data_IF_814260946685
#
_entry.id   IF_814260946685
#
_cell.length_a   1.000
_cell.length_b   1.000
_cell.length_c   1.000
_cell.angle_alpha   90.00
_cell.angle_beta   90.00
_cell.angle_gamma   90.00
#
_symmetry.space_group_name_H-M   'P 1'
#
loop_
_entity.id
_entity.type
_entity.pdbx_description
1 polymer ?
#
# COMPACT_ATOMS: atom_id res chain seq x y z
N UNK A 1 -21.25 35.16 17.81
CA UNK A 1 -20.09 34.28 17.51
C UNK A 1 -20.26 33.01 17.76
N UNK A 2 -20.03 31.43 16.88
CA UNK A 2 -20.20 30.53 16.90
C UNK A 2 -19.15 30.09 16.20
N UNK A 3 -17.87 29.88 16.34
CA UNK A 3 -16.88 29.34 16.07
C UNK A 3 -17.29 27.55 15.52
N UNK A 4 -18.02 27.28 15.10
CA UNK A 4 -18.24 25.92 14.50
C UNK A 4 -16.60 25.72 14.14
N UNK A 5 -15.66 25.22 14.96
CA UNK A 5 -14.64 24.20 14.57
C UNK A 5 -14.72 23.02 14.06
N UNK A 6 -14.68 22.80 12.61
CA UNK A 6 -14.92 21.44 12.35
C UNK A 6 -14.10 20.93 12.28
N UNK A 7 -13.92 19.79 13.69
CA UNK A 7 -12.91 18.73 13.90
C UNK A 7 -12.68 18.03 12.34
N UNK A 8 -10.99 18.60 11.85
CA UNK A 8 -10.36 17.86 10.71
C UNK A 8 -11.24 16.07 11.45
N UNK A 9 -11.82 15.75 10.51
CA UNK A 9 -12.42 14.16 10.85
C UNK A 9 -10.89 13.17 10.33
N UNK A 10 -10.43 13.27 11.88
CA UNK A 10 -9.02 11.60 12.07
C UNK A 10 -9.41 10.37 11.30
N UNK A 11 -8.74 11.02 10.11
CA UNK A 11 -8.85 9.63 9.15
C UNK A 11 -8.34 8.36 10.02
N UNK A 12 -9.35 7.65 9.86
CA UNK A 12 -8.98 6.08 11.00
C UNK A 12 -9.15 5.26 9.80
N UNK A 13 -7.95 4.39 8.97
CA UNK A 13 -8.23 3.38 8.20
C UNK A 13 -8.09 2.05 9.55
N UNK A 14 -8.85 1.28 8.72
CA UNK A 14 -8.81 -0.28 9.43
C UNK A 14 -7.77 -1.02 8.61
N UNK A 15 -7.56 -2.36 9.43
CA UNK A 15 -5.88 -2.90 8.72
C UNK A 15 -6.59 -3.38 7.24
N UNK A 16 -7.50 -3.75 7.19
CA UNK A 16 -8.39 -4.15 5.93
C UNK A 16 -8.07 -2.62 4.88
N UNK A 17 -8.79 -1.54 5.53
CA UNK A 17 -8.98 -0.65 4.67
C UNK A 17 -7.44 -0.64 4.20
N UNK A 18 -6.09 -0.68 4.53
CA UNK A 18 -4.58 0.05 4.89
C UNK A 18 -4.42 -0.59 3.87
N UNK A 19 -4.75 -2.73 3.53
CA UNK A 19 -4.41 -3.46 2.95
C UNK A 19 -4.63 -3.51 1.44
N UNK A 20 -5.86 -2.93 1.47
CA UNK A 20 -6.88 -2.64 0.20
C UNK A 20 -6.28 -1.72 -0.36
N UNK A 21 -6.51 -0.10 -0.02
CA UNK A 21 -5.62 1.27 -0.56
C UNK A 21 -4.01 0.02 -1.04
N UNK A 22 -3.10 -0.58 -0.59
CA UNK A 22 -1.72 -1.03 -0.67
C UNK A 22 -1.95 -1.74 -1.86
N UNK A 23 -3.01 -3.00 -2.22
CA UNK A 23 -3.04 -3.85 -3.10
C UNK A 23 -3.36 -2.85 -4.45
N UNK A 24 -4.35 -2.47 -4.39
CA UNK A 24 -5.19 -0.93 -5.30
C UNK A 24 -4.34 -0.71 -5.77
N UNK A 25 -3.30 0.62 -4.95
CA UNK A 25 -1.92 1.05 -5.55
C UNK A 25 -0.69 0.16 -6.47
N UNK A 26 -0.82 -0.99 -5.35
CA UNK A 26 0.21 -1.93 -5.99
C UNK A 26 0.18 -2.23 -7.62
N UNK A 27 -1.69 -2.47 -8.07
CA UNK A 27 -1.56 -2.82 -8.68
C UNK A 27 -1.99 -1.61 -9.91
N UNK A 28 -2.18 -0.51 -10.10
CA UNK A 28 -2.16 0.29 -10.21
C UNK A 28 -0.91 1.03 -10.55
N UNK A 29 0.29 1.07 -10.05
CA UNK A 29 1.89 1.02 -9.96
C UNK A 29 2.45 0.35 -10.74
N UNK A 30 2.08 -0.71 -10.85
CA UNK A 30 2.31 -2.14 -11.46
C UNK A 30 2.20 -1.72 -13.22
N UNK A 31 1.38 -0.87 -13.67
CA UNK A 31 0.42 -0.60 -15.18
C UNK A 31 1.67 0.57 -15.62
N UNK A 32 1.70 0.79 -14.44
CA UNK A 32 2.59 2.62 -14.07
C UNK A 32 4.17 1.40 -14.76
N UNK A 33 4.93 0.86 -14.13
CA UNK A 33 6.10 0.25 -14.17
C UNK A 33 6.01 -0.36 -15.47
N UNK A 34 5.13 -0.90 -16.27
CA UNK A 34 5.34 -1.31 -17.88
C UNK A 34 4.77 -0.51 -18.58
N UNK A 35 4.59 0.82 -18.56
CA UNK A 35 4.53 1.93 -19.07
C UNK A 35 6.13 2.48 -18.93
N UNK A 36 6.72 2.48 -17.75
CA UNK A 36 8.02 3.10 -17.75
C UNK A 36 9.01 2.07 -18.65
N UNK A 37 8.75 0.55 -17.88
CA UNK A 37 9.33 -0.15 -19.12
C UNK A 37 9.41 -0.70 -20.47
N UNK A 38 8.73 0.09 -21.45
CA UNK A 38 8.61 0.14 -22.93
C UNK A 38 9.40 2.02 -22.69
N UNK A 39 9.21 2.96 -22.18
CA UNK A 39 10.00 3.99 -22.33
C UNK A 39 11.68 3.71 -22.59
N UNK A 40 11.87 2.97 -21.46
CA UNK A 40 13.57 2.95 -20.92
C UNK A 40 14.01 1.35 -21.61
N UNK A 41 13.04 0.56 -21.95
CA UNK A 41 13.78 -0.73 -22.85
C UNK A 41 13.83 -1.61 -22.03
N UNK A 42 13.79 -1.57 -20.47
CA UNK A 42 14.57 -2.28 -19.22
C UNK A 42 13.08 -2.73 -18.57
N UNK A 43 12.85 -4.17 -18.03
CA UNK A 43 12.08 -4.57 -16.95
C UNK A 43 12.16 -3.47 -15.63
N UNK A 44 11.06 -3.13 -15.26
CA UNK A 44 10.89 -2.02 -14.48
C UNK A 44 10.05 -2.94 -13.34
N UNK A 45 10.36 -2.82 -12.07
CA UNK A 45 8.73 -3.58 -11.33
C UNK A 45 8.54 -1.99 -10.26
N UNK A 46 7.66 -2.13 -9.81
CA UNK A 46 6.67 -1.13 -8.90
C UNK A 46 6.02 -2.13 -7.92
N UNK A 47 6.64 -2.45 -6.47
CA UNK A 47 5.97 -2.75 -5.31
C UNK A 47 5.51 -1.84 -3.88
N UNK A 48 4.24 -2.07 -3.42
CA UNK A 48 3.78 -1.37 -2.21
C UNK A 48 4.57 -2.01 -0.88
N UNK A 49 5.64 -1.39 -0.05
CA UNK A 49 5.98 -2.56 0.85
C UNK A 49 5.09 -1.57 1.91
N UNK A 50 5.07 -0.29 2.39
CA UNK A 50 3.88 -0.22 3.40
C UNK A 50 3.36 1.29 3.36
N UNK A 51 1.98 1.41 3.47
CA UNK A 51 0.78 2.41 3.81
C UNK A 51 0.85 2.82 5.15
N UNK A 52 1.06 4.31 4.97
CA UNK A 52 1.10 4.54 6.37
C UNK A 52 0.05 6.13 6.79
N UNK A 53 -0.59 6.07 8.12
CA UNK A 53 -1.32 7.28 7.71
C UNK A 53 -0.62 8.33 9.31
N UNK A 54 -0.67 9.20 8.70
CA UNK A 54 0.30 10.65 9.18
C UNK A 54 -0.37 11.85 9.26
N UNK A 55 0.05 12.87 10.20
CA UNK A 55 -0.42 14.45 10.06
C UNK A 55 0.74 14.55 9.12
N UNK A 56 0.46 15.29 8.25
CA UNK A 56 0.98 16.18 7.00
C UNK A 56 2.76 16.87 7.15
N UNK A 57 2.51 17.18 8.97
CA UNK A 57 3.70 17.79 9.20
C UNK A 57 4.66 16.63 10.03
N UNK A 58 4.44 15.84 10.28
CA UNK A 58 5.34 14.46 10.91
C UNK A 58 5.85 13.70 9.41
N UNK A 59 5.40 13.90 8.19
CA UNK A 59 6.25 12.87 7.08
C UNK A 59 7.41 13.61 7.17
N UNK A 60 8.46 12.75 7.10
CA UNK A 60 9.74 12.27 7.13
C UNK A 60 10.12 11.44 5.78
N UNK A 61 10.88 13.12 4.97
CA UNK A 61 11.39 12.47 3.86
C UNK A 61 13.25 12.74 3.62
N UNK A 62 14.07 13.08 4.80
CA UNK A 62 14.90 12.76 5.01
C UNK A 62 16.50 12.24 3.87
N UNK A 63 15.57 10.78 3.73
CA UNK A 63 16.47 9.90 3.58
C UNK A 63 15.83 10.08 2.20
N UNK A 64 15.56 10.76 1.39
CA UNK A 64 14.95 11.50 -0.26
C UNK A 64 15.45 12.23 -0.41
N UNK A 65 16.42 13.17 0.27
CA UNK A 65 16.89 14.42 -0.33
C UNK A 65 18.65 14.40 -1.03
N UNK A 66 18.75 15.09 -1.72
CA UNK A 66 18.15 16.13 -2.60
C UNK A 66 16.64 15.06 -3.22
N UNK A 67 15.48 16.01 -2.75
CA UNK A 67 14.62 15.58 -3.37
C UNK A 67 13.97 15.84 -4.69
N UNK A 68 13.03 15.13 -5.39
CA UNK A 68 11.99 16.14 -6.58
C UNK A 68 10.54 15.88 -6.42
N UNK A 69 9.78 16.68 -5.93
CA UNK A 69 8.18 16.31 -5.95
C UNK A 69 7.21 16.10 -6.81
N UNK A 70 6.56 15.36 -7.50
CA UNK A 70 6.10 15.31 -8.76
C UNK A 70 4.21 15.69 -8.12
N UNK A 71 3.63 16.31 -8.04
CA UNK A 71 2.33 16.72 -7.82
C UNK A 71 1.10 16.10 -9.30
N UNK A 72 -0.03 15.36 -9.21
CA UNK A 72 -0.78 15.08 -9.86
C UNK A 72 -2.39 15.18 -9.19
N UNK A 73 -3.08 15.82 -9.78
CA UNK A 73 -4.95 16.50 -9.21
C UNK A 73 -5.50 15.03 -10.27
N UNK A 74 -6.52 14.57 -9.27
CA UNK A 74 -7.39 14.12 -9.91
C UNK A 74 -8.58 14.84 -10.40
N UNK A 75 -8.69 15.09 -11.85
CA UNK A 75 -9.92 15.77 -12.33
C UNK A 75 -11.43 15.45 -12.47
N UNK A 76 -10.98 13.94 -12.69
CA UNK A 76 -12.16 12.90 -13.26
C UNK A 76 -12.31 11.96 -12.42
N UNK A 77 -13.80 11.47 -12.39
CA UNK A 77 -13.62 10.01 -11.32
C UNK A 77 -13.23 9.82 -10.01
N UNK A 78 -12.50 10.85 -9.97
CA UNK A 78 -12.03 10.64 -8.39
C UNK A 78 -11.53 12.46 -7.86
N UNK A 79 -11.64 12.46 -6.70
CA UNK A 79 -11.17 14.03 -5.96
C UNK A 79 -9.92 14.02 -4.69
N UNK A 80 -9.16 13.98 -5.16
CA UNK A 80 -7.59 14.98 -4.63
C UNK A 80 -6.35 14.65 -5.36
N UNK A 81 -5.57 14.94 -4.49
CA UNK A 81 -3.89 14.39 -5.19
C UNK A 81 -3.39 13.62 -4.49
N UNK A 82 -2.23 13.67 -5.51
CA UNK A 82 -1.00 12.42 -5.16
C UNK A 82 -0.04 13.09 -5.70
N UNK A 83 0.80 13.53 -4.71
CA UNK A 83 2.29 13.79 -4.12
C UNK A 83 3.43 13.24 -4.32
N UNK A 84 4.08 12.72 -5.11
CA UNK A 84 5.02 11.57 -5.05
C UNK A 84 6.34 12.99 -4.72
N UNK A 85 7.46 11.55 -3.80
CA UNK A 85 8.39 12.15 -3.61
C UNK A 85 10.01 11.63 -4.29
N UNK A 86 10.45 11.26 -5.04
CA UNK A 86 11.70 10.81 -5.61
C UNK A 86 13.07 11.80 -5.35
N UNK A 87 13.40 10.53 -5.39
CA UNK A 87 15.51 11.39 -5.09
C UNK A 87 16.15 11.52 -6.31
N UNK A 88 16.18 12.68 -6.28
CA UNK A 88 16.79 13.64 -8.03
C UNK A 88 17.87 12.55 -8.27
N UNK A 89 19.04 12.34 -7.64
CA UNK A 89 19.50 10.88 -8.37
C UNK A 89 18.84 10.25 -8.86
N UNK A 90 17.85 9.36 -8.43
CA UNK A 90 17.16 8.47 -9.29
C UNK A 90 16.35 8.35 -10.29
N UNK A 91 15.70 10.29 -10.21
CA UNK A 91 15.57 10.64 -11.59
C UNK A 91 16.13 11.07 -12.59
N UNK A 92 17.01 11.48 -11.87
CA UNK A 92 18.34 12.07 -12.83
C UNK A 92 18.83 10.36 -13.99
N UNK A 93 18.93 9.38 -13.10
CA UNK A 93 19.05 8.00 -14.08
C UNK A 93 17.97 7.32 -15.26
N UNK A 94 17.01 7.71 -14.68
CA UNK A 94 15.90 7.27 -15.87
C UNK A 94 15.79 8.68 -16.20
N UNK A 95 15.90 9.84 -16.64
CA UNK A 95 16.23 10.53 -17.52
C UNK A 95 17.12 10.38 -18.36
N UNK A 96 18.47 10.22 -17.50
CA UNK A 96 19.46 10.22 -18.57
C UNK A 96 19.36 8.41 -19.89
N UNK A 97 18.91 7.98 -19.16
CA UNK A 97 18.83 6.60 -19.91
C UNK A 97 17.69 7.17 -20.92
N UNK A 98 16.59 7.94 -20.89
CA UNK A 98 15.51 7.81 -22.07
C UNK A 98 16.57 9.29 -22.92
N UNK A 99 17.44 9.93 -22.25
CA UNK A 99 18.24 10.75 -23.37
C UNK A 99 19.45 10.18 -23.74
N UNK A 100 19.51 8.79 -24.00
CA UNK A 100 20.29 8.09 -24.06
C UNK A 100 21.87 8.66 -23.60
N UNK A 101 21.83 9.58 -22.70
CA UNK A 101 23.10 10.01 -21.36
C UNK A 101 23.62 9.23 -20.97
N UNK A 102 24.91 8.65 -21.11
CA UNK A 102 25.74 7.01 -20.72
C UNK A 102 26.64 7.86 -19.14
N UNK A 103 25.96 9.37 -19.37
CA UNK A 103 27.76 9.33 -17.67
C UNK A 103 26.41 9.31 -16.51
N UNK A 104 26.81 8.62 -15.48
CA UNK A 104 25.99 8.54 -14.29
C UNK A 104 25.80 9.99 -13.66
N UNK A 105 24.38 9.62 -12.80
CA UNK A 105 24.30 10.81 -11.98
C UNK A 105 25.26 11.36 -11.51
N UNK A 106 25.18 12.65 -11.50
CA UNK A 106 25.97 13.53 -10.68
C UNK A 106 25.43 14.21 -9.65
N UNK A 107 26.05 14.45 -8.33
CA UNK A 107 25.52 15.60 -7.08
C UNK A 107 25.58 16.70 -7.73
N UNK A 108 26.10 17.14 -8.45
CA UNK A 108 26.21 18.73 -9.56
C UNK A 108 25.05 18.82 -10.19
N UNK A 109 24.54 17.63 -10.76
CA UNK A 109 23.24 17.54 -11.82
C UNK A 109 22.19 18.89 -11.26
N UNK A 110 21.68 19.82 -11.52
CA UNK A 110 20.82 20.59 -11.60
C UNK A 110 19.64 20.64 -12.32
N UNK A 111 17.86 20.30 -12.19
CA UNK A 111 17.21 20.39 -12.89
C UNK A 111 16.83 21.62 -13.17
N UNK A 112 16.73 21.98 -14.43
CA UNK A 112 16.33 22.89 -15.67
C UNK A 112 15.29 22.53 -16.04
N UNK A 113 14.54 23.47 -16.92
CA UNK A 113 13.22 23.75 -17.63
C UNK A 113 13.23 22.12 -18.34
N UNK A 114 14.43 21.64 -18.86
CA UNK A 114 13.94 20.76 -19.89
C UNK A 114 14.67 19.89 -19.36
N UNK A 115 15.03 19.48 -17.88
CA UNK A 115 14.98 17.58 -17.37
C UNK A 115 13.74 17.93 -16.50
N UNK A 116 13.32 19.35 -16.10
CA UNK A 116 11.50 18.82 -15.45
C UNK A 116 10.65 18.80 -16.60
N UNK A 117 10.76 19.14 -17.99
CA UNK A 117 9.97 18.66 -18.62
C UNK A 117 10.04 17.15 -18.78
N UNK A 118 11.26 16.69 -18.97
CA UNK A 118 11.25 15.26 -19.64
C UNK A 118 10.89 14.69 -18.38
N UNK A 119 11.16 14.89 -17.09
CA UNK A 119 10.68 14.48 -15.58
C UNK A 119 9.02 14.48 -16.09
N UNK A 120 8.33 15.49 -16.16
CA UNK A 120 6.99 15.37 -16.42
C UNK A 120 6.42 14.69 -17.58
N UNK A 121 7.12 14.41 -18.91
CA UNK A 121 6.52 13.56 -19.85
C UNK A 121 6.94 11.71 -19.03
N UNK A 122 7.62 11.38 -18.58
CA UNK A 122 8.04 10.31 -17.76
C UNK A 122 6.48 9.77 -16.88
N UNK A 123 6.38 11.19 -16.30
CA UNK A 123 5.45 11.06 -15.39
C UNK A 123 4.15 10.69 -15.61
N UNK A 124 4.40 11.75 -17.13
CA UNK A 124 2.49 11.36 -17.68
C UNK A 124 2.21 10.45 -17.91
N UNK A 125 3.55 9.77 -19.06
CA UNK A 125 2.85 8.43 -19.35
C UNK A 125 2.82 7.05 -18.06
N UNK A 126 3.78 7.32 -17.32
CA UNK A 126 3.78 6.67 -15.88
C UNK A 126 2.18 6.30 -15.38
N UNK A 127 1.73 8.02 -14.92
CA UNK A 127 0.13 8.05 -14.30
C UNK A 127 -0.84 8.15 -15.15
N UNK A 128 -0.43 8.29 -16.35
CA UNK A 128 -1.73 7.92 -17.49
C UNK A 128 -1.80 6.59 -17.39
N UNK A 129 -1.29 5.46 -17.37
CA UNK A 129 -1.16 4.29 -17.24
C UNK A 129 -2.06 3.73 -15.94
N UNK A 130 -1.02 4.20 -14.77
CA UNK A 130 -1.56 4.20 -13.13
C UNK A 130 -3.22 4.47 -13.61
N UNK A 131 -3.14 5.90 -13.89
CA UNK A 131 -5.06 6.48 -13.69
C UNK A 131 -6.06 5.12 -14.75
N UNK A 132 -5.71 4.82 -15.49
CA UNK A 132 -6.68 3.69 -16.67
C UNK A 132 -6.55 2.52 -16.00
N UNK A 133 -5.44 2.09 -15.07
CA UNK A 133 -5.70 0.57 -14.17
C UNK A 133 -6.49 0.95 -12.92
N UNK A 134 -6.51 2.08 -12.25
CA UNK A 134 -7.23 2.37 -11.30
C UNK A 134 -8.87 3.10 -11.82
N UNK A 135 -8.74 3.35 -13.26
CA UNK A 135 -10.35 3.93 -14.19
C UNK A 135 -11.26 1.75 -14.22
N UNK A 136 -10.37 0.92 -14.13
CA UNK A 136 -10.59 -0.79 -15.08
C UNK A 136 -10.88 -0.75 -13.38
N UNK A 137 -10.36 -0.86 -12.88
CA UNK A 137 -10.50 -1.38 -11.18
C UNK A 137 -11.50 -0.64 -10.21
N UNK A 138 -12.18 0.44 -10.23
CA UNK A 138 -12.97 1.27 -9.90
C UNK A 138 -14.61 1.40 -10.70
N UNK A 139 -14.09 0.51 -12.02
CA UNK A 139 -15.36 0.81 -12.68
C UNK A 139 -15.94 2.26 -13.31
N UNK A 140 -15.03 3.22 -13.58
CA UNK A 140 -15.40 4.64 -13.56
C UNK A 140 -14.33 5.65 -14.21
N UNK A 141 -14.44 6.09 -15.39
CA UNK A 141 -13.72 6.90 -16.38
C UNK A 141 -12.25 7.59 -14.61
N UNK A 142 -11.76 8.42 -14.87
CA UNK A 142 -11.16 8.69 -14.70
C UNK A 142 -9.51 9.85 -15.34
N UNK A 143 -9.78 10.48 -15.01
CA UNK A 143 -8.68 11.89 -15.48
C UNK A 143 -8.21 12.60 -14.31
N UNK A 144 -6.54 12.24 -14.87
CA UNK A 144 -5.53 13.07 -14.40
C UNK A 144 -5.26 14.10 -15.02
N UNK A 145 -4.75 15.20 -13.88
CA UNK A 145 -3.57 16.97 -14.69
C UNK A 145 -2.50 16.30 -14.98
N UNK A 146 -1.98 17.54 -16.16
CA UNK A 146 -0.86 16.93 -16.43
C UNK A 146 0.55 16.95 -15.22
N UNK A 147 0.87 16.16 -14.53
CA UNK A 147 2.01 16.26 -13.62
C UNK A 147 2.34 17.65 -13.41
N UNK A 148 3.01 17.96 -12.27
CA UNK A 148 3.86 19.21 -11.78
C UNK A 148 5.45 19.11 -11.40
N UNK A 149 6.26 18.96 -11.91
CA UNK A 149 7.77 18.76 -10.90
C UNK A 149 8.11 19.76 -10.43
N UNK A 150 8.93 19.52 -9.08
CA UNK A 150 9.42 21.20 -8.54
C UNK A 150 10.49 20.09 -7.29
N UNK A 151 11.61 21.09 -7.71
CA UNK A 151 12.97 20.69 -7.06
C UNK A 151 12.43 21.00 -5.01
N UNK A 152 13.05 19.74 -4.36
CA UNK A 152 12.41 19.94 -3.13
C UNK A 152 13.39 21.24 -3.18
N UNK A 153 13.34 22.20 -2.25
CA UNK A 153 14.44 23.51 -1.88
C UNK A 153 14.05 23.34 0.11
N UNK A 154 13.21 23.17 0.61
CA UNK A 154 12.73 23.40 1.85
C UNK A 154 11.42 22.64 2.31
N UNK A 155 11.09 22.23 3.70
CA UNK A 155 9.89 21.67 3.92
C UNK A 155 8.63 22.65 3.75
N UNK A 156 8.68 24.03 3.43
CA UNK A 156 7.48 24.45 2.55
C UNK A 156 7.56 23.99 1.07
N UNK A 157 8.34 23.62 0.17
CA UNK A 157 7.95 23.55 -1.16
C UNK A 157 6.81 21.86 -1.00
N UNK A 158 7.64 21.28 -0.17
CA UNK A 158 6.50 19.79 0.19
C UNK A 158 4.80 20.48 0.19
N UNK A 159 5.08 21.16 1.44
CA UNK A 159 3.78 21.64 2.34
C UNK A 159 2.85 22.05 0.91
N UNK A 160 3.26 22.87 0.21
CA UNK A 160 2.53 23.90 -0.86
C UNK A 160 2.52 22.40 -2.67
N UNK A 161 3.29 22.07 -2.30
CA UNK A 161 2.83 21.09 -3.39
C UNK A 161 1.80 19.99 -2.76
N UNK A 162 1.87 19.66 -2.00
CA UNK A 162 0.38 18.78 -0.57
C UNK A 162 -0.51 19.61 -0.76
N UNK A 163 -0.50 21.23 -0.95
CA UNK A 163 -1.36 21.95 -0.72
C UNK A 163 -2.63 21.79 0.09
N UNK A 164 -2.37 21.54 1.50
CA UNK A 164 -3.22 21.00 2.70
C UNK A 164 -3.03 22.00 4.04
N UNK A 165 -4.09 22.12 4.57
CA UNK A 165 -3.61 22.75 5.69
C UNK A 165 -2.99 21.95 6.92
N UNK A 166 -1.84 22.40 7.68
CA UNK A 166 -0.89 22.01 8.67
C UNK A 166 -2.27 20.97 9.57
N UNK A 167 -1.92 19.66 9.99
CA UNK A 167 -2.28 19.14 11.06
C UNK A 167 -3.68 18.35 10.53
N UNK A 168 -3.47 18.26 8.93
CA UNK A 168 -4.40 17.21 7.79
C UNK A 168 -3.69 16.34 7.76
N UNK A 169 -4.74 15.10 8.47
CA UNK A 169 -4.30 13.57 8.18
C UNK A 169 -4.33 12.96 6.83
N UNK A 170 -3.12 12.39 6.19
CA UNK A 170 -2.86 11.76 5.09
C UNK A 170 -2.19 10.65 5.10
N UNK A 171 -2.05 10.04 3.75
CA UNK A 171 -2.08 8.79 3.49
C UNK A 171 -0.29 8.97 2.82
N UNK A 172 0.40 7.86 3.43
CA UNK A 172 1.62 7.46 2.81
C UNK A 172 1.85 7.00 2.04
N UNK A 173 2.24 6.03 0.86
CA UNK A 173 2.93 4.45 0.86
C UNK A 173 4.07 4.70 0.02
N UNK A 174 4.57 4.38 0.64
CA UNK A 174 6.22 3.66 0.16
C UNK A 174 6.22 3.09 -1.34
N UNK A 175 6.44 3.23 -2.29
CA UNK A 175 7.16 2.07 -3.13
C UNK A 175 8.65 1.71 -3.17
N UNK A 176 8.80 0.49 -3.38
CA UNK A 176 9.96 0.03 -4.08
C UNK A 176 9.86 0.15 -5.68
N UNK A 177 11.05 0.96 -6.15
CA UNK A 177 11.56 0.93 -7.61
C UNK A 177 12.61 -0.01 -7.87
N UNK A 178 12.29 -1.05 -8.83
CA UNK A 178 13.16 -1.38 -9.66
C UNK A 178 13.55 -1.41 -10.71
N UNK A 179 14.35 -1.07 -11.79
CA UNK A 179 15.24 -0.74 -12.96
C UNK A 179 15.72 -1.69 -12.79
N UNK A 180 15.99 -3.02 -13.91
CA UNK A 180 16.82 -4.06 -13.90
C UNK A 180 18.24 -3.44 -14.63
N UNK A 181 19.26 -3.69 -13.59
CA UNK A 181 20.93 -3.47 -14.50
C UNK A 181 20.84 -1.90 -13.95
N UNK A 182 20.16 -0.93 -13.27
CA UNK A 182 19.88 0.39 -13.14
C UNK A 182 19.96 0.94 -12.05
N UNK A 183 18.68 0.71 -11.41
CA UNK A 183 18.17 1.17 -9.88
C UNK A 183 17.15 0.30 -9.22
N UNK A 184 17.52 0.11 -8.12
CA UNK A 184 16.95 -0.26 -6.48
C UNK A 184 16.63 0.39 -5.88
N UNK A 185 15.38 1.39 -5.91
CA UNK A 185 15.50 2.65 -4.69
C UNK A 185 13.74 2.79 -4.18
N UNK A 186 13.43 3.92 -3.95
CA UNK A 186 12.27 3.79 -3.14
C UNK A 186 11.55 5.31 -3.25
N UNK A 187 10.34 5.46 -2.91
CA UNK A 187 9.92 6.69 -3.45
C UNK A 187 8.29 6.47 -2.40
N UNK A 188 8.48 7.84 -1.95
CA UNK A 188 6.61 7.99 -1.40
C UNK A 188 5.68 8.90 -1.96
N UNK A 189 4.58 8.15 -2.01
CA UNK A 189 3.32 8.31 -2.38
C UNK A 189 2.70 9.18 -1.19
N UNK A 190 1.78 10.68 -1.21
CA UNK A 190 1.32 11.24 -0.46
C UNK A 190 -0.20 11.59 -0.75
N UNK A 191 -0.94 10.74 -0.49
CA UNK A 191 -2.44 11.06 -1.16
C UNK A 191 -3.26 12.04 -0.26
N UNK A 192 -3.65 12.36 -0.53
CA UNK A 192 -5.21 13.22 0.57
C UNK A 192 -6.44 12.36 0.82
N UNK A 193 -6.70 12.30 2.01
CA UNK A 193 -8.05 11.50 2.34
C UNK A 193 -8.73 11.15 1.96
N UNK A 194 -9.39 12.37 0.99
CA UNK A 194 -10.58 12.38 -0.40
C UNK A 194 -10.38 11.20 -1.40
N UNK A 195 -9.00 11.75 -2.08
CA UNK A 195 -8.73 10.19 -3.00
C UNK A 195 -8.74 8.87 -2.20
N UNK A 196 -8.42 8.85 -1.24
CA UNK A 196 -8.37 7.28 -0.67
C UNK A 196 -9.45 6.76 -0.25
N UNK A 197 -10.68 7.32 0.41
CA UNK A 197 -11.56 7.52 0.28
C UNK A 197 -12.59 6.78 -0.80
N UNK A 198 -12.39 7.54 -1.86
CA UNK A 198 -12.82 7.44 -3.02
C UNK A 198 -12.15 5.84 -3.71
N UNK A 199 -10.82 5.54 -3.36
CA UNK A 199 -10.62 4.24 -4.16
C UNK A 199 -11.08 2.85 -3.26
N UNK A 200 -11.33 3.43 -1.68
CA UNK A 200 -11.75 2.53 -1.00
C UNK A 200 -13.43 2.12 -1.08
N UNK A 201 -14.09 3.03 -1.91
CA UNK A 201 -15.56 3.21 -1.92
C UNK A 201 -15.77 2.11 -2.85
N UNK A 202 -15.23 1.48 -3.91
CA UNK A 202 -15.14 0.05 -4.66
C UNK A 202 -15.39 -0.94 -3.73
N UNK A 203 -14.53 -1.23 -2.72
CA UNK A 203 -14.46 -1.95 -1.24
C UNK A 203 -16.01 -1.97 -0.31
N UNK A 204 -16.05 -0.67 -0.43
CA UNK A 204 -17.57 -0.96 0.63
C UNK A 204 -18.91 -0.93 -0.07
N UNK A 205 -18.97 -0.37 -1.19
CA UNK A 205 -19.96 -0.70 -2.39
C UNK A 205 -20.14 -2.14 -2.96
N UNK A 206 -18.86 -2.89 -3.18
CA UNK A 206 -18.99 -4.45 -3.27
C UNK A 206 -19.44 -5.28 -2.28
N UNK A 207 -19.71 -4.75 -0.85
CA UNK A 207 -20.81 -5.51 -0.13
C UNK A 207 -20.06 -6.71 0.59
N UNK A 208 -18.96 -6.77 0.39
CA UNK A 208 -17.98 -7.85 1.34
C UNK A 208 -17.78 -7.36 2.33
N UNK A 209 -18.93 -6.70 3.18
CA UNK A 209 -18.94 -6.48 4.74
C UNK A 209 -18.79 -7.80 5.78
N UNK A 210 -17.09 -8.37 5.02
CA UNK A 210 -16.86 -9.48 5.80
C UNK A 210 -16.88 -8.52 7.51
N UNK A 211 -18.07 -9.07 8.03
CA UNK A 211 -17.90 -9.46 9.25
C UNK A 211 -16.62 -10.39 9.36
N UNK A 212 -15.61 -9.84 10.64
CA UNK A 212 -15.19 -10.65 11.35
C UNK A 212 -15.73 -12.05 11.25
N UNK A 213 -15.46 -13.10 10.70
CA UNK A 213 -16.38 -14.07 10.62
C UNK A 213 -16.00 -14.71 12.06
N UNK A 214 -17.23 -14.94 12.48
CA UNK A 214 -17.63 -15.01 13.75
C UNK A 214 -16.71 -16.48 14.11
N UNK A 215 -15.45 -16.28 15.30
CA UNK A 215 -14.88 -17.49 15.29
C UNK A 215 -15.54 -18.60 15.27
N UNK A 216 -15.30 -19.57 14.37
CA UNK A 216 -16.26 -20.81 14.61
C UNK A 216 -16.23 -21.01 16.14
N UNK A 217 -17.44 -20.90 16.38
CA UNK A 217 -17.96 -21.64 17.60
C UNK A 217 -17.38 -22.59 18.47
N UNK A 218 -16.72 -23.26 19.53
CA UNK A 218 -15.97 -23.94 19.62
C UNK A 218 -16.63 -24.95 19.50
N UNK A 219 -16.70 -25.98 18.27
CA UNK A 219 -17.33 -27.46 17.82
C UNK A 219 -17.54 -27.74 19.71
N UNK A 220 -18.93 -28.65 19.71
CA UNK A 220 -19.52 -29.26 20.74
C UNK A 220 -18.40 -30.19 21.66
N UNK A 221 -17.87 -29.97 22.41
CA UNK A 221 -16.90 -30.81 23.16
C UNK A 221 -17.95 -32.33 22.71
N UNK A 222 -17.07 -33.04 22.66
CA UNK A 222 -17.30 -34.58 22.16
C UNK A 222 -17.60 -35.05 23.32
N UNK A 223 -18.65 -36.00 23.58
CA UNK A 223 -19.19 -36.84 24.90
C UNK A 223 -17.91 -37.02 25.68
N UNK A 224 -17.37 -36.73 26.87
CA UNK A 224 -16.63 -37.64 27.49
C UNK A 224 -16.85 -38.76 27.76
N UNK A 225 -15.57 -39.85 27.11
CA UNK A 225 -15.98 -41.31 27.32
C UNK A 225 -16.90 -41.94 28.46
N UNK A 226 -17.61 -42.46 27.94
CA UNK A 226 -18.44 -43.76 29.52
C UNK A 226 -17.62 -44.14 30.07
N UNK A 227 -17.77 -44.23 31.85
CA UNK A 227 -16.84 -44.64 32.17
C UNK A 227 -16.93 -46.75 32.38
N UNK A 228 -15.55 -47.02 31.73
CA UNK A 228 -15.35 -48.59 31.49
C UNK A 228 -15.98 -49.22 32.60
N UNK A 229 -16.53 -50.16 32.37
CA UNK A 229 -17.14 -51.20 33.66
C UNK A 229 -15.89 -51.96 34.32
N UNK A 230 -16.60 -51.58 35.83
CA UNK A 230 -15.88 -52.12 36.50
C UNK A 230 -16.16 -53.18 36.51
N UNK A 231 -14.12 -54.02 36.15
CA UNK A 231 -13.98 -55.32 36.66
C UNK A 231 -14.48 -56.36 37.52
N UNK A 232 -15.54 -57.00 37.24
CA UNK A 232 -15.57 -57.68 37.78
C UNK A 232 -14.91 -59.01 39.20
N UNK A 233 -14.51 -58.94 39.48
CA UNK A 233 -13.84 -59.61 41.20
C UNK A 233 -13.90 -61.19 40.25
N UNK A 234 -12.76 -62.25 39.88
CA UNK A 234 -12.55 -62.98 39.94
C UNK A 234 -13.54 -64.27 40.70
N UNK A 235 -14.68 -64.87 40.51
CA UNK A 235 -15.30 -65.90 41.28
C UNK A 235 -14.11 -66.65 41.88
N UNK A 236 -14.75 -66.93 43.16
CA UNK A 236 -13.94 -68.17 43.84
C UNK A 236 -14.12 -69.53 43.39
N UNK A 237 -12.86 -70.21 42.99
CA UNK A 237 -12.73 -71.55 43.02
C UNK A 237 -13.43 -72.52 44.19
N UNK A 238 -13.91 -73.73 43.01
CA UNK A 238 -14.84 -74.87 44.12
C UNK A 238 -13.34 -75.30 45.06
N UNK A 239 -14.03 -75.76 46.20
CA UNK A 239 -13.09 -76.54 46.97
C UNK A 239 -13.38 -77.81 46.67
N UNK A 240 -12.26 -78.76 46.45
CA UNK A 240 -11.80 -80.38 46.59
C UNK A 240 -12.50 -80.84 47.72
N UNK A 241 -13.40 -81.84 47.46
CA UNK A 241 -13.75 -82.65 48.32
C UNK A 241 -12.80 -84.09 48.45
N UNK A 242 -12.29 -83.99 49.91
CA UNK A 242 -11.45 -84.98 50.44
C UNK A 242 -11.73 -86.51 50.27
N UNK A 243 -10.92 -87.65 49.80
CA UNK A 243 -11.20 -88.82 49.19
C UNK A 243 -11.33 -90.05 50.29
N UNK A 244 -12.51 -90.69 50.76
CA UNK A 244 -12.98 -91.59 51.43
C UNK A 244 -11.87 -92.60 51.49
N UNK A 245 -11.48 -93.32 52.98
CA UNK A 245 -10.29 -94.16 53.30
C UNK A 245 -10.93 -95.58 53.10
N UNK A 246 -9.95 -96.79 52.72
CA UNK A 246 -9.87 -97.78 52.21
C UNK A 246 -9.65 -98.48 53.27
N UNK A 247 -10.06 -99.49 54.10
CA UNK A 247 -9.78 -100.10 55.28
C UNK A 247 -8.67 -100.84 55.76
#
# INVERSE_FOLDING_TARGET
MGTDQTEGAKLVLSDFERDAIGEVMNISMGSAATAVSQMLDKQVEITTPVVDIQSLQDIRYDNYEPALLVKIIYTTGLTGSNVMVFRQHDMQMILNTLMGIPDPPSDDFVFDDLSISAACEVMNQMMGSSATALAEFLGKTIDISTPTATVMEDENTFKNAVDLPDGTEVVTITFRLSIKDMLDSEFISVLTTDLVREILSRFINDGEVLQPEPEPAPAPAAPAPAPAPAAAAPAAAPAAAPPPPPA
#
